data_IF_745902807072
#
_entry.id   IF_745902807072
#
_cell.length_a   1.000
_cell.length_b   1.000
_cell.length_c   1.000
_cell.angle_alpha   90.00
_cell.angle_beta   90.00
_cell.angle_gamma   90.00
#
_symmetry.space_group_name_H-M   'P 1'
#
loop_
_entity.id
_entity.type
_entity.pdbx_description
1 polymer ?
#
# COMPACT_ATOMS: atom_id res chain seq x y z
N UNK A 1 -2.06 19.98 -14.00
CA UNK A 1 -1.14 18.86 -12.92
C UNK A 1 -2.61 17.63 -12.79
N UNK A 2 -2.12 16.45 -12.78
CA UNK A 2 -2.75 15.33 -13.19
C UNK A 2 -4.14 14.93 -12.35
N UNK A 3 -4.76 14.42 -12.76
CA UNK A 3 -6.23 13.34 -12.14
C UNK A 3 -5.44 11.92 -12.55
N UNK A 4 -5.27 10.89 -12.09
CA UNK A 4 -5.15 9.77 -12.23
C UNK A 4 -6.14 8.58 -11.37
N UNK A 5 -7.07 8.23 -12.38
CA UNK A 5 -7.89 6.82 -11.19
C UNK A 5 -7.75 5.49 -11.90
N UNK A 6 -6.95 4.63 -11.44
CA UNK A 6 -6.46 3.57 -12.00
C UNK A 6 -6.80 2.62 -10.80
N UNK A 7 -7.69 1.72 -11.08
CA UNK A 7 -7.24 0.00 -10.81
C UNK A 7 -6.45 -1.08 -11.47
N UNK A 8 -5.19 -1.58 -10.52
CA UNK A 8 -4.52 -2.31 -10.89
C UNK A 8 -4.91 -3.92 -9.44
N UNK A 9 -4.07 -5.25 -10.01
CA UNK A 9 -4.09 -6.18 -9.34
C UNK A 9 -2.70 -6.77 -9.44
N UNK A 10 -2.46 -7.68 -8.35
CA UNK A 10 -1.12 -7.82 -8.47
C UNK A 10 -1.32 -9.38 -8.51
N UNK A 11 -0.77 -10.54 -8.80
CA UNK A 11 -0.62 -12.28 -8.42
C UNK A 11 0.36 -12.17 -7.22
N UNK A 12 -0.56 -11.89 -5.70
CA UNK A 12 0.61 -12.11 -4.47
C UNK A 12 -0.25 -13.41 -3.70
N UNK A 13 0.93 -13.72 -3.46
CA UNK A 13 0.50 -15.24 -2.86
C UNK A 13 1.20 -15.13 -1.56
N UNK A 14 0.60 -15.20 -0.33
CA UNK A 14 1.32 -15.80 0.97
C UNK A 14 0.15 -16.50 1.83
N UNK A 15 0.38 -17.23 2.70
CA UNK A 15 -0.17 -18.34 3.79
C UNK A 15 -0.72 -16.75 5.01
N UNK A 16 -0.18 -16.32 5.39
CA UNK A 16 -0.33 -15.48 6.16
C UNK A 16 -1.66 -14.14 5.42
N UNK A 17 -2.93 -13.54 5.83
CA UNK A 17 -3.26 -12.48 5.37
C UNK A 17 -2.53 -11.16 5.33
N UNK A 18 -1.48 -10.96 6.72
CA UNK A 18 -1.50 -9.94 7.13
C UNK A 18 0.01 -9.76 6.16
N UNK A 19 0.68 -10.69 5.60
CA UNK A 19 1.50 -10.00 4.66
C UNK A 19 1.31 -9.93 3.40
N UNK A 20 0.13 -11.12 2.69
CA UNK A 20 -0.40 -10.37 1.63
C UNK A 20 -0.92 -8.91 1.54
N UNK A 21 -1.52 -8.45 2.85
CA UNK A 21 -1.58 -6.90 3.10
C UNK A 21 -1.03 -6.26 2.81
N UNK A 22 0.32 -6.47 3.60
CA UNK A 22 2.06 -5.96 3.54
C UNK A 22 2.89 -5.51 2.01
N UNK A 23 2.56 -6.64 1.62
CA UNK A 23 3.13 -7.28 -0.17
C UNK A 23 2.26 -5.92 -0.97
N UNK A 24 1.05 -6.06 -0.34
CA UNK A 24 -0.01 -5.09 -1.59
C UNK A 24 0.63 -3.66 -1.22
N UNK A 25 1.21 -3.20 0.30
CA UNK A 25 1.20 -1.77 -0.15
C UNK A 25 2.67 -1.58 -0.74
N UNK A 26 3.63 -2.59 -0.69
CA UNK A 26 4.87 -2.12 -1.37
C UNK A 26 4.94 -2.51 -3.31
N UNK A 27 3.34 -3.33 -3.49
CA UNK A 27 3.11 -3.03 -4.81
C UNK A 27 2.88 -1.60 -5.41
N UNK A 28 2.15 -0.85 -4.37
CA UNK A 28 1.77 0.73 -5.00
C UNK A 28 2.79 1.27 -5.68
N UNK A 29 4.15 0.81 -5.50
CA UNK A 29 5.34 1.83 -6.12
C UNK A 29 5.21 1.75 -7.45
N UNK A 30 4.12 0.67 -8.06
CA UNK A 30 4.25 0.16 -9.49
C UNK A 30 3.32 1.56 -9.86
N UNK A 31 2.19 1.64 -9.19
CA UNK A 31 1.52 3.20 -9.72
C UNK A 31 2.05 4.28 -9.33
N UNK A 32 3.14 4.47 -8.68
CA UNK A 32 3.46 5.98 -8.21
C UNK A 32 4.41 6.17 -9.51
N UNK A 33 3.76 7.50 -9.82
CA UNK A 33 4.63 8.33 -11.33
C UNK A 33 5.03 9.51 -10.53
N UNK A 34 6.05 9.72 -11.42
CA UNK A 34 7.01 10.75 -11.35
C UNK A 34 6.97 12.06 -10.65
N UNK A 35 5.30 13.15 -11.54
CA UNK A 35 5.01 13.83 -10.83
C UNK A 35 3.88 13.70 -9.37
N UNK A 36 3.63 13.07 -8.79
CA UNK A 36 3.00 12.37 -7.43
C UNK A 36 3.80 12.58 -6.70
N UNK A 37 5.58 12.56 -6.43
CA UNK A 37 6.47 13.47 -5.80
C UNK A 37 6.59 14.27 -5.28
N UNK A 38 6.10 15.47 -6.44
CA UNK A 38 5.63 16.77 -6.18
C UNK A 38 4.67 17.29 -4.90
N UNK A 39 3.74 15.85 -4.78
CA UNK A 39 2.62 16.33 -4.09
C UNK A 39 3.41 16.47 -2.78
N UNK A 40 2.43 17.16 -1.55
CA UNK A 40 2.64 17.33 -0.12
C UNK A 40 2.72 16.20 0.40
N UNK A 41 2.10 14.87 -0.06
CA UNK A 41 1.92 13.33 0.35
C UNK A 41 0.93 12.58 0.09
N UNK A 42 0.90 11.55 0.53
CA UNK A 42 -0.30 10.63 0.13
C UNK A 42 -1.36 10.09 1.04
N UNK A 43 -1.81 9.59 1.38
CA UNK A 43 -2.85 8.91 2.20
C UNK A 43 -3.17 7.44 1.14
N UNK A 44 -2.31 6.33 2.21
CA UNK A 44 -2.84 5.09 2.24
C UNK A 44 -3.98 4.19 3.36
N UNK A 45 -5.21 4.08 2.43
CA UNK A 45 -6.42 3.76 2.84
C UNK A 45 -6.76 1.47 2.77
N UNK A 46 -6.67 0.98 3.65
CA UNK A 46 -6.60 -0.48 4.06
C UNK A 46 -7.63 -0.99 4.76
N UNK A 47 -8.14 -1.75 4.91
CA UNK A 47 -9.20 -2.24 5.95
C UNK A 47 -8.34 -3.30 7.09
N UNK A 48 -7.18 -3.34 7.34
CA UNK A 48 -6.28 -4.54 7.88
C UNK A 48 -6.24 -2.95 8.72
N UNK A 49 -6.31 -2.95 10.26
CA UNK A 49 -5.77 -2.22 11.34
C UNK A 49 -4.47 -2.13 11.56
N UNK A 50 -4.32 -3.63 11.51
CA UNK A 50 -2.96 -3.79 12.42
C UNK A 50 -1.76 -3.29 11.60
N UNK A 51 -2.44 -3.75 10.03
CA UNK A 51 -1.13 -3.38 8.74
C UNK A 51 -0.53 -1.85 8.89
N UNK A 52 -2.26 -1.17 8.73
CA UNK A 52 -2.24 0.39 9.01
C UNK A 52 -1.32 0.68 9.98
N UNK A 53 -1.59 0.28 11.33
CA UNK A 53 -0.80 0.49 12.32
C UNK A 53 0.25 0.18 12.44
N UNK A 54 1.09 -0.66 12.22
CA UNK A 54 2.47 -1.47 12.15
C UNK A 54 3.00 -0.37 10.78
N UNK A 55 2.54 0.37 9.67
CA UNK A 55 3.30 0.95 8.85
C UNK A 55 3.13 2.40 9.22
N UNK A 56 2.10 2.98 9.91
CA UNK A 56 2.24 4.17 10.71
C UNK A 56 3.26 4.22 11.51
N UNK A 57 3.28 3.08 12.42
CA UNK A 57 4.86 3.13 13.32
C UNK A 57 6.08 2.93 12.88
N UNK A 58 6.23 2.48 11.47
CA UNK A 58 7.09 2.48 10.65
C UNK A 58 7.66 3.26 10.22
N UNK A 59 7.09 4.49 9.77
CA UNK A 59 7.33 5.78 9.41
C UNK A 59 7.79 6.45 10.39
N UNK A 60 6.61 6.55 11.71
CA UNK A 60 6.60 7.32 12.49
C UNK A 60 8.06 7.52 13.58
N UNK A 61 8.55 6.12 13.77
CA UNK A 61 9.84 5.28 14.58
C UNK A 61 11.57 5.56 13.84
N UNK A 62 10.88 6.04 12.43
CA UNK A 62 12.17 5.33 11.47
C UNK A 62 12.73 3.99 11.74
N UNK A 63 11.59 3.29 12.22
CA UNK A 63 12.04 1.79 12.22
C UNK A 63 12.80 1.15 11.05
N UNK A 64 12.73 1.41 9.93
CA UNK A 64 13.18 1.42 8.77
C UNK A 64 14.81 1.23 9.18
N UNK A 65 16.10 2.29 9.81
CA UNK A 65 16.68 2.33 10.10
C UNK A 65 17.34 1.13 11.10
N UNK A 66 16.62 0.51 11.24
CA UNK A 66 16.68 -0.42 11.95
C UNK A 66 16.60 -2.49 11.89
N UNK A 67 15.77 -2.04 11.02
CA UNK A 67 15.44 -3.26 9.55
C UNK A 67 15.52 -3.19 8.33
N UNK A 68 17.00 -3.72 7.60
CA UNK A 68 17.48 -3.85 6.36
C UNK A 68 16.10 -4.52 5.69
N UNK A 69 15.98 -5.50 5.75
CA UNK A 69 14.68 -6.09 4.50
C UNK A 69 13.66 -5.73 4.72
N UNK A 70 12.92 -5.30 5.53
CA UNK A 70 11.51 -4.52 5.52
C UNK A 70 11.97 -2.87 5.00
N UNK A 71 12.90 -2.66 4.42
CA UNK A 71 13.55 -1.38 3.77
C UNK A 71 13.20 -1.17 2.54
N UNK A 72 13.98 -2.39 1.76
CA UNK A 72 13.65 -2.08 0.36
C UNK A 72 12.32 -2.21 -0.13
N UNK A 73 11.79 -2.78 0.57
CA UNK A 73 10.47 -3.61 -0.27
C UNK A 73 9.15 -1.84 -0.05
N UNK A 74 9.58 -1.04 1.23
CA UNK A 74 8.77 0.41 1.09
C UNK A 74 9.45 1.28 0.62
N UNK A 75 10.81 1.53 0.09
CA UNK A 75 11.41 2.67 -0.28
C UNK A 75 11.12 3.33 -0.41
N UNK A 76 9.72 3.68 -1.76
CA UNK A 76 9.12 4.57 -2.29
C UNK A 76 8.29 5.58 -0.89
N UNK A 77 8.01 5.44 0.00
CA UNK A 77 7.39 5.83 1.31
C UNK A 77 8.37 7.18 1.57
N UNK A 78 9.66 6.99 1.40
CA UNK A 78 10.14 8.10 1.96
C UNK A 78 10.93 9.38 1.39
N UNK A 79 10.32 9.30 -0.04
CA UNK A 79 9.72 10.31 -1.58
C UNK A 79 8.79 11.24 -1.33
N UNK A 80 8.18 10.67 -0.29
CA UNK A 80 6.58 11.33 -0.31
C UNK A 80 6.93 12.36 1.36
N UNK A 81 6.49 13.72 1.63
CA UNK A 81 7.18 14.48 2.42
C UNK A 81 6.31 13.91 3.77
N UNK A 82 4.40 13.52 2.96
CA UNK A 82 3.43 13.42 4.59
C UNK A 82 3.40 11.92 3.97
N UNK A 83 2.95 10.91 4.86
CA UNK A 83 2.37 9.40 4.25
C UNK A 83 1.50 9.66 5.42
N UNK A 84 -0.05 9.11 5.61
CA UNK A 84 -1.03 8.45 6.49
C UNK A 84 -1.43 7.30 6.13
N UNK A 85 -1.46 6.69 7.07
CA UNK A 85 -1.73 5.37 7.01
C UNK A 85 -3.61 5.51 7.67
N UNK A 86 -4.36 5.22 6.86
CA UNK A 86 -5.69 5.06 7.45
C UNK A 86 -6.30 3.89 7.54
N UNK A 87 -7.12 3.01 8.60
CA UNK A 87 -7.94 2.33 8.83
C UNK A 87 -9.17 2.94 8.24
N UNK A 88 -9.94 2.04 6.92
CA UNK A 88 -11.45 1.75 6.62
C UNK A 88 -11.92 0.63 6.50
N UNK A 89 -13.18 0.81 7.04
CA UNK A 89 -14.17 -0.34 7.35
C UNK A 89 -14.11 -1.28 5.62
N UNK A 90 -14.46 -2.43 5.82
CA UNK A 90 -13.83 -3.05 4.50
C UNK A 90 -15.46 -2.60 3.25
N UNK A 91 -16.28 -2.17 3.76
CA UNK A 91 -17.50 -1.97 2.78
C UNK A 91 -17.14 -0.55 2.25
N UNK A 92 -16.31 0.42 2.57
CA UNK A 92 -15.94 1.46 2.01
C UNK A 92 -14.42 1.48 1.37
N UNK A 93 -14.03 0.01 1.55
CA UNK A 93 -13.04 -0.36 0.67
C UNK A 93 -13.31 -1.30 -0.74
N UNK A 94 -14.52 -1.66 -1.09
CA UNK A 94 -15.12 -2.43 -1.99
C UNK A 94 -14.08 -2.61 -3.09
N UNK A 95 -13.53 -1.56 -3.47
CA UNK A 95 -12.68 -1.28 -4.57
C UNK A 95 -11.27 -2.48 -4.69
N UNK A 96 -10.52 -1.90 -3.71
CA UNK A 96 -9.78 -2.96 -3.17
C UNK A 96 -10.12 -4.56 -2.67
N UNK A 97 -11.11 -4.66 -2.83
CA UNK A 97 -11.96 -5.86 -2.08
C UNK A 97 -12.48 -6.55 -3.11
N UNK A 98 -13.03 -6.17 -4.21
CA UNK A 98 -13.46 -6.56 -5.85
C UNK A 98 -11.47 -7.29 -6.44
N UNK A 99 -10.52 -5.92 -6.24
CA UNK A 99 -9.37 -6.46 -7.00
C UNK A 99 -8.79 -7.20 -6.38
N UNK A 100 -8.94 -8.08 -5.14
CA UNK A 100 -8.16 -8.75 -4.63
C UNK A 100 -9.04 -9.88 -4.74
N UNK A 101 -10.27 -10.01 -4.87
CA UNK A 101 -10.96 -11.29 -5.36
C UNK A 101 -11.11 -11.80 -6.71
N UNK A 102 -10.71 -10.67 -7.28
CA UNK A 102 -10.42 -10.97 -8.98
C UNK A 102 -9.10 -11.40 -9.03
N UNK A 103 -8.28 -11.58 -8.44
CA UNK A 103 -6.90 -11.49 -8.45
C UNK A 103 -6.43 -12.93 -8.55
N UNK A 104 -7.29 -12.95 -7.46
CA UNK A 104 -7.57 -15.01 -6.94
C UNK A 104 -7.93 -15.54 -7.52
N UNK A 105 -9.24 -15.17 -8.33
CA UNK A 105 -9.90 -16.50 -9.84
C UNK A 105 -9.62 -16.13 -10.84
N UNK A 106 -8.10 -15.09 -10.50
CA UNK A 106 -7.48 -15.32 -12.04
C UNK A 106 -8.09 -14.75 -13.38
N UNK A 107 -8.65 -13.75 -13.07
CA UNK A 107 -9.81 -12.94 -13.83
C UNK A 107 -9.70 -11.72 -14.21
N UNK A 108 -8.57 -11.38 -13.80
CA UNK A 108 -8.03 -10.15 -13.84
C UNK A 108 -7.11 -9.57 -15.61
N UNK A 109 -7.21 -10.72 -16.62
CA UNK A 109 -7.15 -10.29 -18.00
C UNK A 109 -8.00 -9.43 -18.20
#
# INVERSE_FOLDING_TARGET
MGKLVVASSWSICHWDSTQVERMAIHYIDKLVVEWMYDLKGIIVEGDNSNVNEYMQKFKFKELWKQRIDDWEECSWIKFFQQVLFVHTQRRFNMVAHFCAQRALEGSFT
#
